data_IF_707389299202
#
_entry.id   IF_707389299202
#
_cell.length_a   1.000
_cell.length_b   1.000
_cell.length_c   1.000
_cell.angle_alpha   90.00
_cell.angle_beta   90.00
_cell.angle_gamma   90.00
#
_symmetry.space_group_name_H-M   'P 1'
#
loop_
_entity.id
_entity.type
_entity.pdbx_description
1 polymer ?
#
# COMPACT_ATOMS: atom_id res chain seq x y z
N UNK A 1 -12.35 79.24 -74.99
CA UNK A 1 -13.77 80.27 -74.57
C UNK A 1 -15.07 79.33 -74.39
N UNK A 2 -14.90 79.08 -73.16
CA UNK A 2 -16.68 78.28 -72.92
C UNK A 2 -16.55 76.95 -72.59
N UNK A 3 -16.46 76.36 -71.39
CA UNK A 3 -17.55 75.72 -70.45
C UNK A 3 -18.24 74.31 -70.97
N UNK A 4 -18.29 73.41 -70.28
CA UNK A 4 -18.81 72.76 -68.94
C UNK A 4 -19.15 71.24 -69.49
N UNK A 5 -18.67 70.39 -68.20
CA UNK A 5 -19.91 69.42 -66.93
C UNK A 5 -19.90 67.53 -67.87
N UNK A 6 -19.37 67.36 -66.72
CA UNK A 6 -19.94 65.52 -65.96
C UNK A 6 -19.97 64.38 -67.26
N UNK A 7 -19.83 63.25 -66.92
CA UNK A 7 -20.38 62.32 -65.94
C UNK A 7 -19.74 60.78 -65.76
N UNK A 8 -18.66 60.48 -64.97
CA UNK A 8 -18.93 59.29 -64.68
C UNK A 8 -18.46 57.82 -65.28
N UNK A 9 -17.36 57.04 -65.35
CA UNK A 9 -17.29 55.62 -64.74
C UNK A 9 -15.96 55.31 -64.93
N UNK A 10 -15.08 54.36 -64.00
CA UNK A 10 -15.48 53.09 -63.64
C UNK A 10 -13.66 52.90 -63.61
N UNK A 11 -13.26 52.16 -62.66
CA UNK A 11 -11.78 51.24 -62.12
C UNK A 11 -10.88 51.59 -62.20
N UNK A 12 -10.38 52.02 -60.71
CA UNK A 12 -9.42 51.70 -60.05
C UNK A 12 -9.00 50.45 -59.24
N UNK A 13 -8.60 49.46 -59.95
CA UNK A 13 -8.46 48.15 -59.07
C UNK A 13 -7.23 48.26 -58.02
N UNK A 14 -7.41 48.33 -56.86
CA UNK A 14 -6.65 48.76 -55.65
C UNK A 14 -6.19 47.20 -54.98
N UNK A 15 -4.65 47.11 -55.54
CA UNK A 15 -4.04 45.65 -54.90
C UNK A 15 -4.18 45.61 -53.70
N UNK A 16 -4.58 45.32 -52.61
CA UNK A 16 -4.76 45.11 -51.00
C UNK A 16 -3.76 44.19 -51.38
N UNK A 17 -2.42 44.23 -50.57
CA UNK A 17 -1.17 43.28 -49.96
C UNK A 17 -1.96 42.88 -48.86
N UNK A 18 -2.53 41.81 -48.42
CA UNK A 18 -2.63 41.48 -47.04
C UNK A 18 -1.44 40.59 -46.71
N UNK A 19 -0.55 41.89 -45.44
CA UNK A 19 0.10 41.30 -44.84
C UNK A 19 -0.52 40.28 -43.63
N UNK A 20 -0.11 39.09 -43.61
CA UNK A 20 -0.72 38.32 -42.47
C UNK A 20 0.45 38.23 -41.40
N UNK A 21 0.68 39.15 -40.21
CA UNK A 21 1.19 38.93 -39.32
C UNK A 21 0.83 37.88 -38.29
N UNK A 22 2.10 36.73 -38.07
CA UNK A 22 1.52 35.80 -37.38
C UNK A 22 1.76 36.28 -36.05
N UNK A 23 1.01 36.73 -35.41
CA UNK A 23 1.03 36.57 -33.65
C UNK A 23 1.46 35.59 -33.05
N UNK A 24 2.52 35.36 -32.67
CA UNK A 24 3.21 34.29 -31.81
C UNK A 24 2.27 34.35 -30.67
N UNK A 25 1.57 33.75 -30.17
CA UNK A 25 0.80 33.02 -29.20
C UNK A 25 1.92 32.99 -28.10
N UNK A 26 1.90 33.83 -26.69
CA UNK A 26 2.35 33.31 -25.39
C UNK A 26 2.16 32.00 -25.18
N UNK A 27 3.48 31.09 -25.19
CA UNK A 27 2.79 29.98 -24.92
C UNK A 27 3.22 29.98 -23.00
N UNK A 28 2.10 29.90 -22.43
CA UNK A 28 1.95 30.02 -20.92
C UNK A 28 2.60 28.66 -20.69
N UNK A 29 4.09 28.68 -20.35
CA UNK A 29 4.87 27.88 -19.41
C UNK A 29 3.70 27.19 -18.39
N UNK A 30 3.41 26.43 -18.72
CA UNK A 30 1.99 25.68 -17.27
C UNK A 30 2.91 25.09 -17.18
N UNK A 31 2.60 25.41 -15.44
CA UNK A 31 3.08 25.04 -14.26
C UNK A 31 3.10 23.19 -14.21
N UNK A 32 4.15 22.92 -14.18
CA UNK A 32 3.91 21.31 -13.96
C UNK A 32 3.20 20.55 -12.97
N UNK A 33 2.48 19.90 -13.24
CA UNK A 33 1.61 19.64 -12.17
C UNK A 33 1.84 19.38 -10.93
N UNK A 34 1.41 18.99 -9.54
CA UNK A 34 1.16 19.16 -8.31
C UNK A 34 2.10 17.41 -8.63
N UNK A 35 3.35 17.49 -7.38
CA UNK A 35 3.95 16.29 -7.90
C UNK A 35 2.84 15.27 -7.08
N UNK A 36 2.64 13.81 -7.73
CA UNK A 36 1.48 12.99 -7.23
C UNK A 36 2.21 12.74 -5.84
N UNK A 37 2.98 13.08 -5.44
CA UNK A 37 3.24 12.66 -3.73
C UNK A 37 3.08 13.59 -2.85
N UNK A 38 2.37 15.08 -3.15
CA UNK A 38 1.63 16.01 -2.25
C UNK A 38 0.52 15.87 -1.39
N UNK A 39 -0.61 14.81 -1.88
CA UNK A 39 -1.33 14.20 -1.34
C UNK A 39 -1.59 13.08 -1.77
N UNK A 40 -0.64 12.24 -1.19
CA UNK A 40 -0.25 10.58 -1.40
C UNK A 40 -0.64 10.37 0.12
N UNK A 41 -1.06 9.10 0.60
CA UNK A 41 -1.30 8.72 1.73
C UNK A 41 -0.21 8.61 2.64
N UNK A 42 0.12 8.87 3.61
CA UNK A 42 1.20 8.62 4.66
C UNK A 42 1.46 7.86 6.06
N UNK A 43 1.78 6.80 6.56
CA UNK A 43 2.25 6.03 7.36
C UNK A 43 3.02 6.80 8.65
N UNK A 44 2.28 7.10 9.55
CA UNK A 44 2.77 7.82 10.75
C UNK A 44 3.98 6.75 11.47
N UNK A 45 5.47 7.70 11.37
CA UNK A 45 6.36 6.87 11.86
C UNK A 45 6.93 7.62 13.00
N UNK A 46 7.39 7.23 14.05
CA UNK A 46 7.41 5.64 14.00
C UNK A 46 6.46 4.80 14.46
N UNK A 47 5.98 3.73 14.06
CA UNK A 47 4.90 3.02 14.24
C UNK A 47 4.73 2.76 15.84
N UNK A 48 3.24 2.06 16.10
CA UNK A 48 3.34 1.33 17.07
C UNK A 48 3.92 0.24 17.44
N UNK A 49 4.36 -0.23 18.42
CA UNK A 49 4.69 -1.87 18.97
C UNK A 49 4.24 -2.81 18.25
N UNK A 50 4.63 -3.42 17.58
CA UNK A 50 4.20 -4.77 16.67
C UNK A 50 4.18 -5.69 17.93
N UNK A 51 3.49 -6.85 17.96
CA UNK A 51 3.34 -7.63 18.15
C UNK A 51 4.69 -9.09 18.25
N UNK A 52 4.94 -8.98 16.83
CA UNK A 52 6.64 -9.30 16.51
C UNK A 52 6.79 -8.80 15.17
N UNK A 53 8.60 -9.03 14.87
CA UNK A 53 8.57 -8.20 13.61
C UNK A 53 9.76 -9.58 13.13
N UNK A 54 9.83 -9.54 11.86
CA UNK A 54 10.77 -10.03 11.08
C UNK A 54 11.74 -9.18 9.67
N UNK A 55 13.11 -9.83 9.09
CA UNK A 55 13.38 -8.69 8.28
C UNK A 55 13.53 -10.17 6.94
N UNK A 56 12.78 -9.49 6.07
CA UNK A 56 12.84 -10.38 4.65
C UNK A 56 14.08 -10.22 3.79
N UNK A 57 14.61 -11.43 3.61
CA UNK A 57 16.18 -11.35 3.46
C UNK A 57 16.23 -10.23 1.90
N UNK A 58 17.13 -9.60 1.51
CA UNK A 58 17.17 -8.75 0.55
C UNK A 58 17.78 -9.68 -0.57
N UNK A 59 18.14 -10.66 -1.07
CA UNK A 59 18.29 -11.39 -1.91
C UNK A 59 17.10 -12.64 -2.78
N UNK A 60 15.69 -12.02 -2.08
CA UNK A 60 14.57 -12.62 -1.98
C UNK A 60 13.90 -11.53 -3.44
N UNK A 61 14.37 -10.15 -3.29
CA UNK A 61 13.99 -8.92 -4.21
C UNK A 61 14.74 -8.75 -5.48
N UNK A 62 15.99 -9.01 -5.01
CA UNK A 62 17.01 -8.60 -6.19
C UNK A 62 16.98 -9.92 -7.20
N UNK A 63 16.88 -8.84 -7.86
CA UNK A 63 17.51 -9.49 -9.56
C UNK A 63 18.99 -10.31 -10.18
N UNK A 64 19.06 -10.69 -10.71
CA UNK A 64 20.32 -11.55 -10.75
C UNK A 64 21.62 -10.23 -11.47
N UNK A 65 20.91 -9.49 -12.13
CA UNK A 65 21.64 -8.27 -12.65
C UNK A 65 21.37 -6.68 -11.65
N UNK A 66 20.91 -7.04 -10.71
CA UNK A 66 20.53 -5.66 -9.92
C UNK A 66 20.35 -4.68 -10.48
N UNK A 67 19.62 -4.45 -11.42
CA UNK A 67 18.55 -3.23 -11.60
C UNK A 67 17.10 -2.70 -10.88
N UNK A 68 16.79 -4.05 -9.58
CA UNK A 68 15.50 -4.00 -9.30
C UNK A 68 15.15 -2.99 -8.70
N UNK A 69 13.82 -2.55 -9.30
CA UNK A 69 13.71 -1.07 -8.57
C UNK A 69 12.10 -1.56 -7.33
N UNK A 70 11.65 -0.17 -6.80
CA UNK A 70 11.10 -0.28 -5.26
C UNK A 70 9.92 -1.16 -6.06
N UNK A 71 9.10 -0.53 -7.31
CA UNK A 71 8.17 -1.43 -8.01
C UNK A 71 8.29 -3.12 -8.14
N UNK A 72 9.39 -3.35 -8.97
CA UNK A 72 9.83 -4.56 -8.83
C UNK A 72 9.42 -5.24 -7.25
N UNK A 73 10.14 -4.79 -6.24
CA UNK A 73 9.55 -4.83 -4.52
C UNK A 73 7.84 -5.28 -4.40
N UNK A 74 7.65 -4.22 -5.39
CA UNK A 74 5.90 -4.03 -4.49
C UNK A 74 5.16 -5.18 -5.46
N UNK A 75 5.60 -5.42 -6.43
CA UNK A 75 4.54 -6.41 -7.27
C UNK A 75 5.38 -7.65 -7.01
N UNK A 76 6.17 -7.81 -6.67
CA UNK A 76 6.56 -9.08 -5.63
C UNK A 76 5.43 -9.16 -4.06
N UNK A 77 5.54 -8.16 -4.02
CA UNK A 77 4.57 -8.02 -2.38
C UNK A 77 3.59 -8.33 -2.62
N UNK A 78 2.93 -7.92 -3.91
CA UNK A 78 1.24 -7.88 -4.15
C UNK A 78 1.02 -9.08 -4.62
N UNK A 79 1.90 -9.78 -5.72
CA UNK A 79 1.77 -11.08 -6.52
C UNK A 79 1.49 -11.99 -4.96
N UNK A 80 2.83 -11.86 -4.66
CA UNK A 80 2.93 -13.06 -2.90
C UNK A 80 1.49 -13.05 -1.78
N UNK A 81 1.16 -11.67 -1.76
CA UNK A 81 0.08 -11.13 -1.11
C UNK A 81 -1.61 -12.28 -1.57
N UNK A 82 -1.49 -11.56 -3.60
CA UNK A 82 -2.33 -12.40 -4.13
C UNK A 82 -2.77 -13.92 -4.00
N UNK A 83 -1.51 -14.34 -4.22
CA UNK A 83 -1.30 -16.22 -3.60
C UNK A 83 -1.68 -16.25 -2.70
N UNK A 84 -1.48 -15.69 -1.60
CA UNK A 84 -2.03 -16.01 0.25
C UNK A 84 -3.54 -15.34 0.06
N UNK A 85 -3.84 -14.98 -1.35
CA UNK A 85 -5.08 -14.89 -0.87
C UNK A 85 -5.85 -13.71 -0.14
N UNK A 86 -5.07 -12.28 0.03
CA UNK A 86 -5.36 -11.29 0.57
C UNK A 86 -5.18 -10.34 -0.76
N UNK A 87 -7.06 -10.29 -0.84
CA UNK A 87 -7.49 -8.85 -1.58
C UNK A 87 -7.23 -7.90 -1.57
N UNK A 88 -7.52 -7.76 0.35
CA UNK A 88 -7.28 -5.70 0.33
C UNK A 88 -6.20 -5.80 1.06
N UNK A 89 -5.32 -4.29 0.15
CA UNK A 89 -3.80 -3.51 0.69
C UNK A 89 -3.63 -2.49 0.29
N UNK A 90 -2.90 -1.72 0.93
CA UNK A 90 -3.20 -0.84 0.73
C UNK A 90 -1.48 0.18 1.13
N UNK A 91 -1.03 1.02 0.31
CA UNK A 91 -0.05 1.83 -0.10
C UNK A 91 0.33 3.20 0.97
N UNK A 92 1.36 3.64 1.45
CA UNK A 92 1.37 4.58 2.02
C UNK A 92 3.25 5.10 1.93
N UNK A 93 3.10 6.38 1.74
CA UNK A 93 4.68 7.20 2.62
C UNK A 93 4.73 6.87 3.66
N UNK A 94 6.64 6.58 4.16
CA UNK A 94 6.39 6.58 5.62
C UNK A 94 7.07 8.25 5.85
N UNK A 95 6.34 8.98 6.85
CA UNK A 95 6.36 10.00 7.80
C UNK A 95 6.71 10.49 8.81
N UNK A 96 8.19 10.75 8.79
CA UNK A 96 8.60 11.16 10.52
C UNK A 96 8.03 12.65 10.57
N UNK A 97 6.92 12.48 11.85
CA UNK A 97 6.67 14.58 12.05
C UNK A 97 6.52 15.02 10.52
N UNK A 98 6.87 15.70 10.31
CA UNK A 98 6.45 17.06 8.62
C UNK A 98 7.37 16.34 7.91
N UNK A 99 8.35 14.80 7.97
CA UNK A 99 8.87 14.69 6.93
C UNK A 99 8.73 13.51 6.26
N UNK A 100 8.46 13.43 5.12
CA UNK A 100 8.30 11.79 4.20
C UNK A 100 9.58 11.44 3.92
N UNK A 101 9.72 10.33 3.99
CA UNK A 101 11.05 9.60 4.15
C UNK A 101 11.46 9.08 3.08
N UNK A 102 11.93 8.29 2.46
CA UNK A 102 12.33 7.32 1.11
C UNK A 102 11.58 5.71 1.31
N UNK A 103 11.10 5.32 0.38
CA UNK A 103 10.66 4.20 0.29
C UNK A 103 9.17 4.30 0.41
N UNK A 104 8.33 2.93 0.92
CA UNK A 104 7.24 2.85 0.88
C UNK A 104 6.80 1.40 1.91
N UNK A 105 5.75 2.07 2.26
CA UNK A 105 4.72 1.16 3.20
C UNK A 105 3.70 0.59 2.37
N UNK A 106 4.24 -0.66 3.08
CA UNK A 106 2.29 -1.77 2.53
C UNK A 106 1.54 -2.46 3.59
N UNK A 107 0.52 -2.08 3.92
CA UNK A 107 -0.37 -2.73 4.98
C UNK A 107 -1.20 -3.81 4.21
N UNK A 108 -1.39 -4.80 4.79
CA UNK A 108 -2.12 -6.09 4.53
C UNK A 108 -3.73 -5.62 4.84
N UNK A 109 -4.80 -6.52 4.45
CA UNK A 109 -6.35 -6.39 5.22
C UNK A 109 -5.92 -7.78 6.75
N UNK A 110 -6.91 -6.91 7.76
CA UNK A 110 -7.42 -7.50 8.85
C UNK A 110 -8.02 -9.02 8.32
N UNK A 111 -6.69 -9.99 9.26
CA UNK A 111 -7.12 -11.80 8.61
C UNK A 111 -7.30 -12.60 10.28
N UNK A 112 -8.44 -12.93 10.58
CA UNK A 112 -9.01 -13.76 11.53
C UNK A 112 -8.12 -15.34 10.99
N UNK A 113 -7.66 -15.81 12.11
CA UNK A 113 -6.98 -16.49 12.40
C UNK A 113 -7.51 -17.87 13.59
N UNK A 114 -6.96 -19.11 13.05
CA UNK A 114 -7.03 -19.97 14.75
C UNK A 114 -6.18 -19.61 15.96
N UNK A 115 -6.04 -20.10 17.63
CA UNK A 115 -5.23 -19.78 17.94
C UNK A 115 -3.76 -20.24 17.85
N UNK A 116 -3.70 -20.70 16.33
CA UNK A 116 -2.39 -21.56 16.16
C UNK A 116 -1.37 -20.23 14.93
N UNK A 117 -2.63 -19.58 14.32
CA UNK A 117 -1.79 -18.48 13.37
C UNK A 117 -2.24 -19.15 12.05
N UNK A 118 -3.29 -20.56 11.96
CA UNK A 118 -3.90 -20.83 10.28
C UNK A 118 -4.65 -19.91 10.50
N UNK A 119 -5.00 -19.53 9.24
CA UNK A 119 -6.12 -18.82 8.13
C UNK A 119 -7.33 -19.26 9.01
N UNK A 120 -8.63 -18.39 9.49
CA UNK A 120 -9.61 -19.33 9.24
C UNK A 120 -10.18 -19.54 7.88
N UNK A 121 -11.40 -20.49 7.76
CA UNK A 121 -12.20 -20.90 6.36
C UNK A 121 -12.80 -19.70 5.59
N UNK A 122 -13.05 -19.85 4.83
CA UNK A 122 -13.96 -18.99 4.46
C UNK A 122 -15.40 -18.94 4.89
N UNK A 123 -16.41 -18.01 5.01
CA UNK A 123 -16.06 -15.99 4.59
C UNK A 123 -15.43 -15.91 6.33
N UNK A 124 -15.05 -16.84 6.80
CA UNK A 124 -14.65 -15.93 8.42
C UNK A 124 -13.11 -15.55 8.69
N UNK A 125 -12.38 -16.07 7.13
CA UNK A 125 -11.28 -15.50 7.27
C UNK A 125 -10.96 -13.80 7.33
N UNK A 126 -11.66 -13.01 6.64
CA UNK A 126 -11.92 -11.58 6.94
C UNK A 126 -13.11 -10.67 7.70
N UNK A 127 -13.58 -11.50 8.31
CA UNK A 127 -14.56 -10.82 8.87
C UNK A 127 -14.09 -9.80 10.18
N UNK A 128 -14.09 -8.67 10.17
CA UNK A 128 -13.37 -7.96 11.39
C UNK A 128 -14.56 -8.24 13.04
N UNK A 129 -15.50 -8.59 13.25
CA UNK A 129 -16.09 -9.62 14.29
C UNK A 129 -15.80 -11.03 13.91
N UNK A 130 -15.92 -11.66 15.49
CA UNK A 130 -16.21 -13.01 15.46
C UNK A 130 -17.95 -13.06 15.33
N UNK A 131 -18.35 -13.73 14.26
CA UNK A 131 -19.36 -14.40 14.24
C UNK A 131 -20.12 -15.44 14.93
N UNK A 132 -20.66 -15.88 15.88
CA UNK A 132 -20.58 -17.47 16.23
C UNK A 132 -21.19 -18.05 15.12
N UNK A 133 -20.70 -19.35 14.94
CA UNK A 133 -21.24 -20.25 14.22
C UNK A 133 -21.94 -20.31 13.28
N UNK A 134 -22.46 -20.08 12.48
CA UNK A 134 -23.89 -20.60 11.86
C UNK A 134 -24.28 -22.13 11.66
N UNK A 135 -23.51 -22.80 12.04
CA UNK A 135 -23.20 -24.85 11.88
C UNK A 135 -24.36 -24.72 12.95
N UNK A 136 -25.47 -25.16 12.67
CA UNK A 136 -26.74 -26.02 13.32
C UNK A 136 -26.18 -27.42 13.77
N UNK A 137 -24.90 -27.59 13.82
CA UNK A 137 -24.35 -29.12 14.62
C UNK A 137 -24.33 -28.81 15.77
N UNK A 138 -24.87 -30.17 16.34
CA UNK A 138 -24.92 -30.60 17.87
C UNK A 138 -23.67 -30.23 18.53
N UNK A 139 -22.70 -30.60 17.66
CA UNK A 139 -20.82 -30.62 17.80
C UNK A 139 -20.48 -29.12 18.12
N UNK A 140 -20.77 -27.85 17.27
CA UNK A 140 -20.52 -26.77 16.94
C UNK A 140 -21.52 -25.72 18.21
N UNK A 141 -22.47 -26.63 18.78
CA UNK A 141 -23.40 -25.75 20.28
C UNK A 141 -22.56 -26.25 21.05
N UNK A 142 -22.02 -27.22 21.14
CA UNK A 142 -21.28 -28.30 22.57
C UNK A 142 -20.03 -27.54 22.72
N UNK A 143 -19.05 -27.13 21.02
CA UNK A 143 -17.87 -26.62 21.31
C UNK A 143 -18.28 -24.99 21.71
N UNK A 144 -19.25 -24.50 21.62
CA UNK A 144 -19.61 -23.28 21.90
C UNK A 144 -19.83 -23.29 23.56
N UNK A 145 -20.31 -24.74 23.95
CA UNK A 145 -20.76 -24.27 25.67
C UNK A 145 -19.53 -24.88 25.91
N UNK A 146 -18.36 -24.87 25.78
CA UNK A 146 -17.04 -25.94 26.11
C UNK A 146 -15.65 -24.61 25.87
N UNK A 147 -15.64 -23.45 25.82
CA UNK A 147 -15.01 -22.65 25.81
C UNK A 147 -15.57 -21.19 25.03
N UNK A 148 -14.24 -20.12 25.65
CA UNK A 148 -15.06 -18.89 24.98
C UNK A 148 -14.60 -18.87 23.49
N UNK A 149 -15.46 -18.25 22.80
CA UNK A 149 -15.15 -18.39 21.57
C UNK A 149 -14.83 -17.36 21.15
N UNK A 150 -13.07 -17.37 21.11
CA UNK A 150 -11.82 -16.66 21.07
C UNK A 150 -11.76 -16.40 20.28
N UNK A 151 -11.37 -15.34 19.60
CA UNK A 151 -11.18 -14.64 17.89
C UNK A 151 -9.95 -14.28 18.24
N UNK A 152 -8.51 -14.38 17.08
CA UNK A 152 -7.46 -14.38 16.59
C UNK A 152 -7.17 -13.72 15.89
N UNK A 153 -6.38 -12.66 15.58
CA UNK A 153 -6.29 -11.65 14.47
C UNK A 153 -4.79 -11.30 14.05
N UNK A 154 -4.87 -11.17 12.69
CA UNK A 154 -3.54 -9.93 12.72
C UNK A 154 -3.75 -9.02 11.21
N UNK A 155 -2.54 -8.34 11.69
CA UNK A 155 -2.30 -7.80 10.51
C UNK A 155 -0.80 -7.87 10.18
N UNK A 156 -0.63 -7.65 8.68
CA UNK A 156 1.02 -7.34 8.45
C UNK A 156 1.10 -5.78 7.75
N UNK A 157 2.16 -5.03 7.75
CA UNK A 157 2.69 -4.30 7.91
C UNK A 157 4.41 -4.36 6.55
N UNK A 158 4.48 -4.22 5.83
CA UNK A 158 5.81 -4.54 5.17
C UNK A 158 5.83 -2.93 5.22
N UNK A 159 7.47 -2.63 5.87
CA UNK A 159 7.88 -1.56 5.48
C UNK A 159 9.14 -1.43 4.90
N UNK A 160 9.20 -0.90 3.51
CA UNK A 160 10.80 -0.99 2.40
C UNK A 160 11.46 -0.06 2.49
N UNK A 161 12.24 0.46 3.08
CA UNK A 161 12.83 1.87 3.78
C UNK A 161 14.36 1.52 3.65
N UNK A 162 15.37 2.24 3.56
CA UNK A 162 16.50 2.06 3.99
C UNK A 162 16.97 2.96 5.29
N UNK A 163 15.73 3.01 6.11
CA UNK A 163 15.75 3.88 7.25
C UNK A 163 15.57 3.06 8.91
N UNK A 164 16.16 3.44 9.91
CA UNK A 164 15.99 2.65 11.20
C UNK A 164 14.52 3.43 11.26
N UNK A 165 13.87 1.66 11.50
CA UNK A 165 11.81 1.81 12.27
C UNK A 165 12.03 1.71 13.87
N UNK A 166 12.02 3.02 14.30
CA UNK A 166 11.66 3.01 15.58
C UNK A 166 10.54 2.15 16.11
N UNK A 167 10.10 2.32 17.44
CA UNK A 167 8.87 1.96 17.70
C UNK A 167 8.49 2.74 18.69
N UNK A 168 7.03 3.34 18.58
CA UNK A 168 6.59 3.99 20.08
C UNK A 168 6.05 2.82 21.27
N UNK A 169 6.34 3.34 22.57
CA UNK A 169 5.66 2.25 23.26
C UNK A 169 4.09 1.95 23.23
N UNK A 170 3.65 2.57 22.35
CA UNK A 170 2.43 2.00 22.43
C UNK A 170 1.58 1.53 21.86
N UNK A 171 0.54 0.41 21.74
CA UNK A 171 0.02 -0.69 21.21
C UNK A 171 -1.12 -0.01 20.64
N UNK A 172 -1.17 -1.26 19.41
CA UNK A 172 -2.59 -0.18 18.07
C UNK A 172 -3.65 -1.03 18.69
N UNK A 173 -4.77 0.10 18.40
CA UNK A 173 -6.14 -0.49 18.70
C UNK A 173 -6.44 -1.51 17.27
N UNK A 174 -7.92 -2.01 17.46
CA UNK A 174 -8.42 -2.46 15.61
C UNK A 174 -8.15 -2.00 15.03
N UNK A 175 -9.12 -0.72 15.44
CA UNK A 175 -9.76 0.42 14.24
C UNK A 175 -8.67 1.04 13.86
N UNK A 176 -7.74 1.63 14.24
CA UNK A 176 -6.81 1.90 13.38
C UNK A 176 -5.41 1.19 13.03
N UNK A 177 -5.29 -0.15 13.17
CA UNK A 177 -5.16 -1.05 12.78
C UNK A 177 -5.90 -1.73 11.13
N UNK A 178 -6.91 -1.60 11.27
CA UNK A 178 -8.22 -2.37 10.11
C UNK A 178 -7.87 -1.03 8.81
N UNK A 179 -8.14 0.65 9.74
CA UNK A 179 -7.85 2.25 8.61
C UNK A 179 -6.59 1.56 7.68
N UNK A 180 -5.60 1.05 8.52
CA UNK A 180 -4.24 1.03 7.52
C UNK A 180 -4.47 -0.18 6.07
N UNK A 181 -5.76 -0.66 6.06
CA UNK A 181 -6.05 -0.99 4.86
C UNK A 181 -6.80 -0.28 3.85
N UNK A 182 -7.74 0.52 4.57
CA UNK A 182 -8.85 1.53 3.76
C UNK A 182 -8.21 2.77 3.53
N UNK A 183 -7.59 3.28 4.61
CA UNK A 183 -6.94 4.75 4.24
C UNK A 183 -5.81 4.72 3.45
N UNK A 184 -4.97 4.46 2.50
CA UNK A 184 -3.93 4.09 1.62
C UNK A 184 -4.56 4.02 0.35
N UNK A 185 -3.72 4.44 -0.42
CA UNK A 185 -3.84 4.32 -1.74
C UNK A 185 -3.81 2.67 -2.86
N UNK A 186 -4.05 2.25 -3.65
CA UNK A 186 -3.90 1.21 -4.30
C UNK A 186 -3.10 0.73 -5.21
N UNK A 187 -2.06 1.98 -5.31
CA UNK A 187 -0.85 1.94 -6.11
C UNK A 187 0.44 2.54 -5.62
N UNK A 188 1.98 2.18 -5.83
CA UNK A 188 2.75 2.87 -5.79
C UNK A 188 3.24 3.95 -6.55
N UNK A 189 3.36 5.29 -5.63
CA UNK A 189 3.57 6.39 -6.88
C UNK A 189 4.79 6.10 -7.84
N UNK A 190 4.49 6.37 -9.10
CA UNK A 190 6.25 6.63 -9.88
C UNK A 190 7.30 6.67 -9.84
N UNK A 191 7.12 8.05 -9.12
CA UNK A 191 8.36 8.80 -8.32
C UNK A 191 9.07 7.78 -7.37
N UNK A 192 8.86 6.76 -6.47
CA UNK A 192 9.26 6.24 -5.41
C UNK A 192 9.29 4.84 -6.33
N UNK A 193 8.23 4.18 -7.35
CA UNK A 193 8.50 2.81 -7.87
C UNK A 193 9.94 3.10 -8.63
N UNK A 194 10.03 3.57 -9.19
CA UNK A 194 11.54 3.84 -10.21
C UNK A 194 12.85 3.95 -9.62
N UNK A 195 12.58 4.05 -7.77
CA UNK A 195 14.60 4.17 -7.10
C UNK A 195 14.83 2.91 -7.03
N UNK A 196 16.19 2.33 -7.23
CA UNK A 196 16.52 1.66 -7.08
C UNK A 196 16.74 0.94 -5.49
N UNK A 197 16.07 -0.20 -5.60
CA UNK A 197 15.90 -0.82 -4.22
C UNK A 197 17.54 -1.17 -3.61
N UNK A 198 18.33 -1.33 -4.32
CA UNK A 198 19.76 -1.26 -3.81
C UNK A 198 20.72 -1.03 -5.16
N UNK A 199 21.49 -0.06 -4.29
CA UNK A 199 22.67 0.93 -5.01
C UNK A 199 23.74 1.09 -4.46
N UNK A 200 24.90 1.15 -5.02
CA UNK A 200 26.01 1.93 -4.37
C UNK A 200 26.29 2.46 -2.79
N UNK A 201 24.97 3.32 -2.95
CA UNK A 201 24.95 4.50 -1.99
C UNK A 201 23.99 4.35 -0.81
N UNK A 202 22.66 3.56 -1.83
CA UNK A 202 21.91 3.54 -0.79
C UNK A 202 20.64 2.19 -0.74
N UNK A 203 20.35 1.31 -0.16
CA UNK A 203 19.71 0.07 0.17
C UNK A 203 18.51 0.14 1.19
N UNK A 204 17.63 -0.42 0.27
CA UNK A 204 16.33 -0.53 1.17
C UNK A 204 15.86 -2.30 1.77
N UNK A 205 15.54 -1.92 2.87
CA UNK A 205 15.06 -3.36 3.60
C UNK A 205 13.99 -3.45 3.54
N UNK A 206 13.74 -4.87 3.50
CA UNK A 206 11.49 -5.00 4.25
C UNK A 206 11.97 -5.53 5.33
N UNK A 207 11.63 -4.73 6.44
CA UNK A 207 10.88 -5.34 7.88
C UNK A 207 9.24 -5.59 7.63
N UNK A 208 8.86 -6.50 8.26
CA UNK A 208 7.57 -6.89 8.37
C UNK A 208 7.08 -6.68 9.76
N UNK A 209 6.00 -6.16 10.19
CA UNK A 209 5.95 -5.88 11.76
C UNK A 209 4.46 -6.72 11.68
N UNK A 210 4.11 -7.59 12.49
CA UNK A 210 2.72 -8.06 12.69
C UNK A 210 2.27 -7.51 14.09
N UNK A 211 1.29 -7.17 14.00
CA UNK A 211 0.20 -6.76 14.89
C UNK A 211 -1.01 -8.14 14.96
N UNK A 212 -0.53 -8.74 16.29
CA UNK A 212 -1.70 -9.93 17.00
C UNK A 212 -2.47 -9.51 17.87
N UNK A 213 -4.16 -9.97 17.44
CA UNK A 213 -5.17 -9.47 18.47
C UNK A 213 -5.66 -10.51 18.84
N UNK A 214 -6.03 -10.37 20.01
CA UNK A 214 -7.30 -11.37 20.72
C UNK A 214 -8.67 -10.76 21.34
N UNK A 215 -9.29 -11.37 20.96
CA UNK A 215 -10.54 -11.13 21.06
C UNK A 215 -11.30 -12.02 22.24
N UNK A 216 -11.17 -12.04 23.69
CA UNK A 216 -11.47 -13.12 24.57
C UNK A 216 -13.17 -13.57 24.30
N UNK A 217 -13.99 -12.46 24.16
CA UNK A 217 -15.66 -12.78 23.76
C UNK A 217 -15.93 -11.94 22.92
N UNK A 218 -16.96 -12.39 21.96
CA UNK A 218 -17.85 -11.73 20.93
C UNK A 218 -18.06 -10.15 21.22
N UNK A 219 -18.08 -9.79 22.44
CA UNK A 219 -18.76 -8.22 23.33
C UNK A 219 -17.44 -7.54 23.66
N UNK A 220 -16.23 -8.05 23.50
CA UNK A 220 -15.24 -7.76 23.67
C UNK A 220 -14.47 -6.76 22.87
N UNK A 221 -13.64 -5.90 22.94
CA UNK A 221 -12.79 -5.46 21.82
C UNK A 221 -11.55 -6.07 21.30
N UNK A 222 -11.02 -6.76 20.29
CA UNK A 222 -9.83 -7.16 20.32
C UNK A 222 -8.48 -6.69 21.09
N UNK A 223 -7.56 -7.10 21.92
CA UNK A 223 -6.60 -6.43 22.38
C UNK A 223 -5.74 -7.29 21.47
N UNK A 224 -4.43 -5.54 21.69
CA UNK A 224 -3.32 -6.39 20.70
C UNK A 224 -2.77 -7.24 21.57
N UNK A 225 -1.85 -8.40 21.14
CA UNK A 225 -1.38 -9.56 21.91
C UNK A 225 -0.04 -9.62 21.51
N UNK A 226 1.09 -9.76 22.35
CA UNK A 226 2.66 -9.81 22.15
C UNK A 226 2.98 -10.71 22.12
N UNK A 227 4.40 -11.30 21.43
CA UNK A 227 5.08 -12.43 21.46
C UNK A 227 4.96 -12.66 22.93
N UNK A 228 5.42 -11.77 24.24
CA UNK A 228 5.70 -12.07 24.96
C UNK A 228 4.87 -12.95 25.98
N UNK A 229 3.74 -12.96 25.51
CA UNK A 229 2.30 -13.23 25.89
C UNK A 229 2.16 -14.43 24.89
N UNK A 230 2.54 -15.06 24.44
CA UNK A 230 2.27 -16.42 23.47
C UNK A 230 1.91 -15.90 22.33
N UNK A 231 2.15 -14.92 21.56
CA UNK A 231 1.86 -14.34 20.69
C UNK A 231 2.90 -14.66 19.64
N UNK A 232 2.52 -15.27 18.41
CA UNK A 232 3.39 -15.85 17.22
C UNK A 232 4.81 -14.97 16.94
N UNK A 233 5.88 -15.96 16.49
CA UNK A 233 7.10 -14.91 15.82
C UNK A 233 6.65 -14.33 14.61
N UNK A 234 6.92 -13.26 13.72
CA UNK A 234 6.58 -12.87 12.57
C UNK A 234 6.58 -13.71 11.77
N UNK A 235 7.54 -14.17 11.61
CA UNK A 235 7.76 -15.14 10.28
C UNK A 235 6.52 -16.70 10.16
N UNK A 236 6.56 -17.16 11.55
CA UNK A 236 5.48 -17.80 11.42
C UNK A 236 3.91 -17.81 11.03
N UNK A 237 3.58 -16.07 11.38
CA UNK A 237 2.52 -15.52 10.68
C UNK A 237 2.19 -15.78 9.59
N UNK A 238 3.57 -15.46 8.71
CA UNK A 238 3.92 -15.52 7.26
C UNK A 238 3.88 -16.72 6.30
N UNK A 239 4.10 -18.20 7.79
CA UNK A 239 4.58 -19.16 7.14
C UNK A 239 3.05 -19.62 7.09
N UNK A 240 2.62 -19.41 8.18
CA UNK A 240 0.85 -20.06 8.19
C UNK A 240 -0.45 -19.17 7.22
N UNK A 241 0.44 -17.85 7.27
CA UNK A 241 -0.54 -17.36 5.92
C UNK A 241 -0.25 -17.57 4.42
N UNK A 242 0.74 -18.44 4.17
CA UNK A 242 1.34 -18.83 2.68
C UNK A 242 1.57 -17.84 2.14
N UNK A 243 2.39 -16.46 3.19
CA UNK A 243 2.51 -15.41 2.45
C UNK A 243 4.21 -15.95 2.16
N UNK A 244 4.90 -16.41 3.25
CA UNK A 244 6.24 -16.89 3.12
C UNK A 244 6.75 -18.06 1.89
N UNK A 245 5.92 -19.09 1.24
CA UNK A 245 6.06 -19.95 0.54
C UNK A 245 5.72 -18.72 -0.85
N UNK A 246 4.66 -18.01 -1.08
CA UNK A 246 4.15 -17.33 -1.80
C UNK A 246 5.53 -16.20 -2.28
N UNK A 247 6.24 -16.06 -1.18
CA UNK A 247 7.36 -14.73 -1.59
C UNK A 247 8.73 -15.70 -2.06
N UNK A 248 8.98 -16.98 -1.67
CA UNK A 248 10.01 -17.50 -2.37
C UNK A 248 9.93 -17.96 -3.08
N UNK A 249 8.62 -18.75 -3.61
CA UNK A 249 8.02 -18.97 -5.17
C UNK A 249 8.62 -18.28 -6.32
N UNK A 250 8.29 -17.00 -5.68
CA UNK A 250 8.20 -15.81 -7.27
C UNK A 250 9.38 -15.55 -7.22
N UNK A 251 10.47 -15.81 -6.56
CA UNK A 251 11.87 -15.89 -6.81
C UNK A 251 12.21 -16.85 -8.03
N UNK A 252 11.85 -18.04 -8.46
CA UNK A 252 12.39 -19.05 -9.03
C UNK A 252 11.33 -18.84 -10.73
N UNK A 253 10.70 -18.06 -10.69
CA UNK A 253 9.82 -17.29 -12.35
C UNK A 253 9.99 -16.98 -12.76
N UNK A 254 10.88 -16.09 -12.78
CA UNK A 254 11.13 -15.05 -13.40
C UNK A 254 12.77 -15.46 -14.36
N UNK A 255 12.42 -15.99 -15.66
CA UNK A 255 12.67 -16.42 -16.59
C UNK A 255 12.68 -15.73 -17.95
#
# INVERSE_FOLDING_TARGET
MRTIIFLLLISFAMLLLASCSSEKSPETEAEPPPSALQNYPTFNMPPPEPSSKTIIDNSIFLADDSTTTLDDVARRLMAALDEARFGDRSFYLPRYGSEITDGFVLASQWEQTDKNGNPMPEPDRWAVKVTPSRDWSLSSILESLLGPNTGYFRVMVFFVTPNYIGQTDSLVNQETASDWTTEGAGFLPEEVGNELFASTNKAYFCTVYIYEFVQKTPDEKPIQRMQADGGLPARVHMEKSMLWSSLMENTQGGN
#
